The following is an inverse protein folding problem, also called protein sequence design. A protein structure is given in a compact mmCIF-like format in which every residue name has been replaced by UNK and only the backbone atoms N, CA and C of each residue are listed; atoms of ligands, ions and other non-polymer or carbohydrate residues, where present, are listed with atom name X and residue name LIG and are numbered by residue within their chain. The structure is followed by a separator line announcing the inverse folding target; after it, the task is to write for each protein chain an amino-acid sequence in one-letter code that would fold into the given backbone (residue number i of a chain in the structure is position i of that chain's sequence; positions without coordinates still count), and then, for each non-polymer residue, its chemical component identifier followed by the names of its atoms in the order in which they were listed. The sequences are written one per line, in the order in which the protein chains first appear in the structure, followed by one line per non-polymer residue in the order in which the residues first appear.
data_IF_989017304773
#
_entry.id   IF_989017304773
#
_cell.length_a   1.000
_cell.length_b   1.000
_cell.length_c   1.000
_cell.angle_alpha   90.00
_cell.angle_beta   90.00
_cell.angle_gamma   90.00
#
_symmetry.space_group_name_H-M   'P 1'
#
loop_
_entity.id
_entity.type
_entity.pdbx_description
1 polymer ?
#
# COMPACT_ATOMS: atom_id res chain seq x y z
N UNK A 1 -10.78 -2.03 15.59
CA UNK A 1 -10.01 -1.94 16.58
C UNK A 1 -10.39 -1.01 18.17
N UNK A 2 -10.80 -0.04 17.59
CA UNK A 2 -11.78 0.65 18.98
C UNK A 2 -12.49 -0.24 19.69
N UNK A 3 -13.15 -1.11 19.21
CA UNK A 3 -14.21 -1.99 20.15
C UNK A 3 -13.48 -3.19 20.55
N UNK A 4 -12.07 -3.69 20.07
CA UNK A 4 -11.82 -4.82 20.87
C UNK A 4 -10.62 -4.11 21.68
N UNK A 5 -10.13 -3.07 21.36
CA UNK A 5 -8.87 -2.08 22.28
C UNK A 5 -9.71 -1.64 23.51
N UNK A 6 -10.57 -0.55 23.44
CA UNK A 6 -11.16 0.15 24.59
C UNK A 6 -12.61 -0.58 24.68
N UNK A 7 -13.29 -1.45 23.86
CA UNK A 7 -15.20 -1.65 25.10
C UNK A 7 -15.00 -3.10 25.07
N UNK A 8 -14.11 -3.67 24.58
CA UNK A 8 -13.83 -5.09 24.88
C UNK A 8 -12.84 -5.44 25.94
N UNK A 9 -11.65 -5.01 26.00
CA UNK A 9 -10.24 -5.16 26.57
C UNK A 9 -9.66 -6.35 25.85
N UNK A 10 -9.99 -6.91 24.03
CA UNK A 10 -9.66 -8.39 23.74
C UNK A 10 -8.47 -7.92 22.83
N UNK A 11 -7.49 -9.19 22.22
CA UNK A 11 -7.11 -8.88 21.07
C UNK A 11 -7.90 -8.74 20.08
N UNK A 12 -7.60 -7.72 19.14
CA UNK A 12 -7.91 -7.04 18.14
C UNK A 12 -7.59 -7.57 16.48
N UNK A 13 -7.07 -8.89 17.14
CA UNK A 13 -6.84 -9.83 16.00
C UNK A 13 -7.77 -10.90 15.79
N UNK A 14 -8.41 -11.13 16.63
CA UNK A 14 -9.36 -11.63 16.61
C UNK A 14 -11.21 -11.56 17.07
N UNK A 15 -12.20 -11.68 15.90
CA UNK A 15 -13.59 -11.22 16.50
C UNK A 15 -14.64 -12.37 16.35
N UNK A 16 -15.54 -12.10 17.35
CA UNK A 16 -16.85 -12.84 17.13
C UNK A 16 -18.03 -12.38 16.69
N UNK A 17 -17.82 -10.84 16.06
CA UNK A 17 -18.83 -10.24 15.01
C UNK A 17 -18.60 -10.10 13.73
N UNK A 18 -17.74 -10.64 13.23
CA UNK A 18 -17.70 -11.36 11.27
C UNK A 18 -17.94 -13.14 11.78
N UNK A 19 -18.96 -13.28 11.13
CA UNK A 19 -19.25 -14.89 10.81
C UNK A 19 -19.44 -15.56 12.25
N UNK A 20 -20.21 -14.50 12.78
CA UNK A 20 -20.92 -14.96 14.06
C UNK A 20 -21.79 -16.47 14.08
N UNK A 21 -21.81 -17.24 14.66
CA UNK A 21 -20.83 -17.48 16.63
C UNK A 21 -19.67 -17.65 16.62
N UNK A 22 -19.30 -18.37 15.38
CA UNK A 22 -17.56 -18.93 15.08
C UNK A 22 -16.53 -18.35 15.48
N UNK A 23 -16.93 -16.51 14.79
CA UNK A 23 -15.60 -16.03 14.23
C UNK A 23 -14.62 -16.39 13.61
N UNK A 24 -13.39 -15.27 13.66
CA UNK A 24 -12.37 -15.59 12.30
C UNK A 24 -11.43 -14.40 12.59
N UNK A 25 -9.75 -15.02 12.32
CA UNK A 25 -8.23 -14.38 12.32
C UNK A 25 -8.84 -13.58 12.10
N UNK A 26 -8.27 -12.42 12.44
CA UNK A 26 -7.93 -11.22 11.06
C UNK A 26 -6.64 -10.94 10.91
N UNK A 27 -5.31 -11.67 11.63
CA UNK A 27 -3.64 -11.79 11.35
C UNK A 27 -3.66 -11.36 9.70
N UNK A 28 -4.28 -12.22 8.89
CA UNK A 28 -3.67 -12.63 7.59
C UNK A 28 -4.92 -11.51 7.16
N UNK A 29 -5.81 -11.06 7.54
CA UNK A 29 -6.39 -9.95 6.50
C UNK A 29 -5.67 -8.38 6.38
N UNK A 30 -5.89 -7.84 5.15
CA UNK A 30 -5.79 -6.93 4.99
C UNK A 30 -5.77 -5.75 5.91
N UNK A 31 -5.31 -5.71 7.33
CA UNK A 31 -6.06 -5.29 7.88
C UNK A 31 -5.09 -3.99 8.15
N UNK A 32 -5.44 -2.86 8.96
CA UNK A 32 -4.89 -1.87 8.90
C UNK A 32 -4.71 -1.51 10.50
N UNK A 33 -3.84 -2.17 11.03
CA UNK A 33 -3.58 -1.82 12.91
C UNK A 33 -2.98 -0.26 13.14
N UNK A 34 -2.30 -0.05 12.58
CA UNK A 34 -1.34 1.77 12.38
C UNK A 34 -2.99 2.44 12.56
N UNK A 35 -3.38 2.58 11.22
CA UNK A 35 -4.51 2.92 10.96
C UNK A 35 -5.60 2.56 11.78
N UNK A 36 -6.21 1.85 12.72
CA UNK A 36 -7.16 1.32 13.39
C UNK A 36 -6.52 2.05 14.39
N UNK A 37 -5.27 1.62 15.13
CA UNK A 37 -4.86 2.83 16.77
C UNK A 37 -4.88 4.08 16.73
N UNK A 38 -4.24 4.72 15.54
CA UNK A 38 -4.13 6.23 15.27
C UNK A 38 -5.63 6.69 15.31
N UNK A 39 -6.67 6.23 14.29
CA UNK A 39 -7.63 6.90 14.67
C UNK A 39 -8.51 6.62 16.16
N UNK A 40 -8.00 5.97 16.60
CA UNK A 40 -9.04 5.88 18.16
C UNK A 40 -8.91 7.09 18.98
N UNK A 41 -8.33 8.12 19.29
CA UNK A 41 -9.02 9.57 19.88
C UNK A 41 -9.70 10.40 18.73
N UNK A 42 -9.14 10.12 17.43
CA UNK A 42 -10.27 11.04 16.88
C UNK A 42 -11.86 10.25 16.51
N UNK A 43 -12.12 9.00 16.69
CA UNK A 43 -13.18 8.21 16.83
C UNK A 43 -14.15 8.33 17.89
N UNK A 44 -13.53 8.68 19.22
CA UNK A 44 -14.31 8.97 20.59
C UNK A 44 -14.69 10.78 20.38
N UNK A 45 -14.35 11.13 19.79
CA UNK A 45 -14.32 12.54 19.70
C UNK A 45 -15.45 12.88 18.66
N UNK A 46 -15.06 12.07 17.27
CA UNK A 46 -15.91 12.76 15.70
C UNK A 46 -16.18 11.46 15.94
N UNK A 47 -16.62 10.53 15.93
CA UNK A 47 -16.74 8.95 14.89
C UNK A 47 -16.26 8.73 13.99
N UNK A 48 -16.52 7.51 13.61
CA UNK A 48 -15.94 6.74 13.05
C UNK A 48 -15.01 7.56 11.45
N UNK A 49 -16.45 7.85 10.81
CA UNK A 49 -15.90 8.50 9.47
C UNK A 49 -15.00 9.24 9.43
N UNK A 50 -15.79 10.29 10.73
CA UNK A 50 -14.42 11.54 10.44
C UNK A 50 -12.71 11.19 11.19
N UNK A 51 -12.98 10.23 11.76
CA UNK A 51 -11.50 9.90 12.27
C UNK A 51 -10.25 9.29 11.12
N UNK A 52 -11.83 8.58 10.04
CA UNK A 52 -11.18 7.67 9.09
C UNK A 52 -10.38 8.74 8.43
N UNK A 53 -11.21 9.73 8.05
CA UNK A 53 -10.73 10.88 7.49
C UNK A 53 -9.48 12.09 7.69
N UNK A 54 -9.79 12.04 8.80
CA UNK A 54 -8.26 12.78 10.04
C UNK A 54 -6.88 12.09 9.80
N UNK A 55 -7.02 10.82 9.80
CA UNK A 55 -5.74 10.33 10.00
C UNK A 55 -4.99 9.69 8.32
N UNK A 56 -6.42 9.59 7.55
CA UNK A 56 -5.85 9.02 6.03
C UNK A 56 -5.32 10.93 5.86
N UNK A 57 -5.65 11.80 5.98
CA UNK A 57 -5.24 13.32 5.91
C UNK A 57 -3.72 13.48 6.15
N UNK A 58 -3.81 13.05 7.76
CA UNK A 58 -2.32 12.92 8.63
C UNK A 58 -1.44 12.38 8.09
N UNK A 59 -1.50 10.84 7.74
CA UNK A 59 -0.67 9.92 6.80
C UNK A 59 -0.22 10.30 5.63
N UNK A 60 -1.07 11.16 4.90
CA UNK A 60 -0.31 12.11 3.73
C UNK A 60 0.62 13.26 4.07
N UNK A 61 0.32 13.65 5.31
CA UNK A 61 1.04 14.80 5.39
C UNK A 61 2.23 14.75 6.07
N UNK A 62 2.22 13.41 6.67
CA UNK A 62 3.38 12.52 7.80
C UNK A 62 4.42 11.98 6.64
N UNK A 63 3.94 11.69 5.08
CA UNK A 63 4.52 11.54 3.94
C UNK A 63 5.92 12.14 3.51
N UNK A 64 4.36 13.50 3.34
CA UNK A 64 5.30 14.80 2.67
C UNK A 64 5.86 15.32 3.45
N UNK A 65 5.77 15.21 4.95
CA UNK A 65 7.28 15.90 5.57
C UNK A 65 8.30 14.78 6.04
N UNK A 66 8.06 13.51 6.07
CA UNK A 66 8.98 12.47 6.02
C UNK A 66 10.14 12.27 4.55
N UNK A 67 9.33 12.25 3.48
CA UNK A 67 10.26 12.53 1.97
C UNK A 67 11.24 14.14 1.98
N UNK A 68 10.42 15.41 2.54
CA UNK A 68 11.01 16.29 2.45
C UNK A 68 12.24 16.59 3.06
N UNK A 69 12.38 16.24 4.51
CA UNK A 69 13.45 15.53 5.31
C UNK A 69 14.43 14.94 4.88
N UNK A 70 14.04 13.94 4.07
CA UNK A 70 14.52 12.75 3.60
C UNK A 70 15.69 13.61 2.15
N UNK A 71 14.23 14.07 1.36
CA UNK A 71 15.40 14.66 0.01
C UNK A 71 16.29 15.88 1.00
N UNK A 72 16.14 16.61 2.52
CA UNK A 72 16.65 17.85 2.44
C UNK A 72 17.91 17.14 3.15
N UNK A 73 18.24 16.12 3.61
CA UNK A 73 19.03 15.21 4.21
C UNK A 73 19.91 15.31 3.28
N UNK A 74 19.58 14.64 1.88
CA UNK A 74 20.48 14.34 0.74
C UNK A 74 20.90 15.77 0.00
N UNK A 75 20.03 16.19 -0.56
CA UNK A 75 19.92 17.28 -1.47
C UNK A 75 20.55 18.84 -0.84
N UNK A 76 20.52 18.88 0.46
CA UNK A 76 20.46 20.08 1.75
C UNK A 76 20.52 21.71 1.15
N UNK A 77 18.81 21.67 0.67
CA UNK A 77 18.34 23.10 -0.17
C UNK A 77 16.94 22.76 0.23
N UNK A 78 15.93 23.92 0.80
CA UNK A 78 14.73 23.18 0.68
C UNK A 78 13.73 23.51 0.08
N UNK A 79 14.20 24.32 -0.92
CA UNK A 79 13.17 24.98 -2.10
C UNK A 79 13.26 23.44 -3.37
N UNK A 80 14.20 22.92 -3.20
CA UNK A 80 14.13 21.66 -4.17
C UNK A 80 13.51 20.31 -3.37
N UNK A 81 13.59 20.06 -2.09
CA UNK A 81 13.02 19.32 -1.46
C UNK A 81 11.88 18.98 -1.41
N UNK A 82 11.13 20.34 -1.89
CA UNK A 82 9.60 20.21 -1.67
C UNK A 82 8.87 19.73 -2.65
N UNK A 83 10.08 20.06 -3.68
CA UNK A 83 9.27 19.06 -4.96
C UNK A 83 9.38 17.60 -4.67
N UNK A 84 10.22 17.09 -4.39
CA UNK A 84 10.93 15.68 -3.92
C UNK A 84 9.58 14.96 -3.02
N UNK A 85 9.20 16.39 -2.23
CA UNK A 85 8.00 15.68 -1.16
C UNK A 85 6.52 15.47 -1.99
N UNK A 86 6.58 16.25 -2.78
CA UNK A 86 5.29 16.35 -3.43
C UNK A 86 5.32 15.15 -4.24
N UNK A 87 6.24 14.78 -4.98
CA UNK A 87 6.32 13.61 -5.96
C UNK A 87 5.64 12.53 -5.29
N UNK A 88 6.36 11.82 -3.97
CA UNK A 88 6.75 11.02 -3.60
C UNK A 88 4.90 10.49 -2.78
N UNK A 89 4.87 12.05 -2.02
CA UNK A 89 3.80 12.15 -0.97
C UNK A 89 2.17 11.79 -2.07
N UNK A 90 2.03 12.37 -2.97
CA UNK A 90 1.31 12.72 -3.85
C UNK A 90 0.84 12.10 -5.35
N UNK A 91 2.12 11.15 -5.28
CA UNK A 91 2.48 9.95 -6.47
C UNK A 91 1.11 9.74 -6.99
N UNK A 92 1.04 9.00 -8.25
CA UNK A 92 -0.32 8.58 -8.55
C UNK A 92 -0.77 7.32 -8.42
N UNK A 93 0.14 6.93 -7.86
CA UNK A 93 0.23 5.19 -7.06
C UNK A 93 -0.74 5.85 -5.76
N UNK A 94 0.30 6.28 -4.71
CA UNK A 94 -0.59 6.42 -3.53
C UNK A 94 -2.09 7.27 -3.78
N UNK A 95 -2.14 8.22 -4.99
CA UNK A 95 -3.59 9.24 -4.54
C UNK A 95 -4.77 8.13 -5.37
N UNK A 96 -4.02 6.93 -5.75
CA UNK A 96 -5.30 6.47 -6.44
C UNK A 96 -5.87 5.08 -4.97
N UNK A 97 -4.85 4.72 -4.89
CA UNK A 97 -5.06 3.73 -3.21
C UNK A 97 -5.95 4.65 -2.43
N UNK A 98 -5.45 5.70 -1.90
CA UNK A 98 -6.64 5.97 -0.78
C UNK A 98 -8.42 6.11 -1.06
N UNK A 99 -8.54 5.46 -2.81
CA UNK A 99 -10.18 5.07 -2.97
C UNK A 99 -10.18 3.97 -2.52
N UNK A 100 -9.24 2.92 -2.54
CA UNK A 100 -9.55 1.39 -3.03
C UNK A 100 -8.79 0.67 -1.58
N UNK A 101 -7.53 0.94 -1.52
CA UNK A 101 -6.51 0.13 -0.78
C UNK A 101 -5.64 1.20 0.26
N UNK A 102 -6.46 1.32 1.81
CA UNK A 102 -6.00 2.48 2.24
C UNK A 102 -4.30 2.25 2.92
N UNK A 103 -4.12 0.94 3.42
CA UNK A 103 -3.11 -0.21 3.77
C UNK A 103 -1.53 0.52 2.55
N UNK A 104 -2.38 0.76 1.70
CA UNK A 104 -1.25 0.86 0.70
C UNK A 104 -1.33 2.23 0.15
N UNK A 105 -1.90 3.38 0.65
CA UNK A 105 -1.79 5.04 0.36
C UNK A 105 -0.77 5.23 1.42
N UNK A 106 -0.90 4.64 2.64
CA UNK A 106 -0.20 4.72 4.43
C UNK A 106 1.46 4.62 3.78
N UNK A 107 1.61 5.34 3.26
CA UNK A 107 3.64 5.23 2.92
C UNK A 107 4.19 6.18 3.52
N UNK A 108 3.83 6.94 4.60
CA UNK A 108 4.78 7.55 5.59
C UNK A 108 5.71 6.44 6.26
N UNK A 109 5.36 5.44 6.71
CA UNK A 109 6.34 4.83 7.14
C UNK A 109 7.75 4.72 6.79
N UNK A 110 7.14 4.02 5.41
CA UNK A 110 8.48 4.01 4.59
C UNK A 110 9.68 5.45 4.36
N UNK A 111 8.92 6.24 4.18
CA UNK A 111 9.91 7.46 4.10
C UNK A 111 10.92 7.89 4.98
N UNK A 112 9.69 7.74 6.42
CA UNK A 112 10.71 7.68 7.72
C UNK A 112 11.23 7.10 8.25
N UNK A 113 11.30 5.30 8.05
CA UNK A 113 12.29 5.00 8.16
C UNK A 113 13.47 4.79 6.91
N UNK A 114 13.74 5.18 5.98
CA UNK A 114 14.22 5.39 4.76
C UNK A 114 15.37 6.75 5.54
N UNK A 115 14.68 7.48 5.90
CA UNK A 115 15.31 8.75 6.54
C UNK A 115 16.36 8.84 7.89
N UNK A 116 15.45 7.65 8.82
CA UNK A 116 16.13 7.35 9.81
C UNK A 116 17.74 6.48 9.84
N UNK A 117 17.24 5.51 9.00
CA UNK A 117 18.14 4.24 8.10
C UNK A 117 19.53 5.01 7.87
N UNK A 118 19.19 6.31 6.90
CA UNK A 118 20.16 7.46 6.25
C UNK A 118 20.86 7.41 7.13
N UNK A 119 20.21 8.41 8.35
CA UNK A 119 21.03 8.84 9.24
C UNK A 119 21.98 8.26 10.38
N UNK A 120 21.40 7.55 10.76
CA UNK A 120 21.95 5.91 11.44
C UNK A 120 23.43 5.31 10.81
N UNK A 121 23.13 5.39 9.42
CA UNK A 121 24.49 4.84 8.58
C UNK A 121 25.42 6.14 8.88
N UNK A 122 25.06 7.49 8.14
CA UNK A 122 25.99 8.50 8.69
C UNK A 122 26.52 8.42 10.02
N UNK A 123 25.43 8.21 11.29
CA UNK A 123 25.93 8.67 12.59
C UNK A 123 25.09 7.79 13.12
N UNK A 124 25.88 7.02 13.51
CA UNK A 124 24.81 5.28 14.25
C UNK A 124 24.06 6.01 15.85
N UNK A 125 23.61 6.98 16.04
CA UNK A 125 23.47 7.21 17.37
C UNK A 125 22.17 6.45 17.43
N UNK A 126 21.61 5.98 18.67
CA UNK A 126 20.80 4.91 19.35
C UNK A 126 19.49 5.75 19.02
N UNK A 127 19.12 7.20 18.82
CA UNK A 127 17.92 6.98 18.60
C UNK A 127 17.40 7.07 17.01
N UNK A 128 18.68 7.18 15.86
CA UNK A 128 18.47 6.82 14.60
C UNK A 128 18.24 5.25 14.63
N UNK A 129 18.48 4.77 15.22
CA UNK A 129 18.47 3.01 15.21
C UNK A 129 16.97 3.00 15.68
N UNK A 130 16.96 3.31 16.85
CA UNK A 130 15.28 3.25 17.18
C UNK A 130 14.20 3.31 16.66
N UNK A 131 14.25 4.85 16.10
CA UNK A 131 13.47 5.42 15.22
C UNK A 131 13.06 4.73 13.41
N UNK A 132 14.04 4.17 12.95
CA UNK A 132 14.77 3.24 12.37
C UNK A 132 13.75 1.79 12.64
N UNK A 133 13.80 1.04 13.50
CA UNK A 133 12.77 -0.22 13.94
C UNK A 133 11.82 0.41 14.21
N UNK A 134 11.52 1.51 14.95
CA UNK A 134 10.13 1.68 15.09
C UNK A 134 8.92 2.15 13.70
N UNK A 135 9.86 2.95 12.76
CA UNK A 135 9.51 2.89 11.69
C UNK A 135 8.95 1.58 10.47
N UNK A 136 10.48 0.54 11.13
CA UNK A 136 10.19 -0.48 10.50
C UNK A 136 8.65 -1.53 10.88
N UNK A 137 8.67 -1.36 12.10
CA UNK A 137 7.39 -2.16 13.14
C UNK A 137 6.34 -1.31 12.14
N UNK A 138 6.07 -0.20 11.83
CA UNK A 138 4.80 0.64 11.43
C UNK A 138 4.62 0.05 10.22
N UNK A 139 5.77 0.22 9.13
CA UNK A 139 5.66 -0.75 7.70
C UNK A 139 5.22 -1.86 7.80
N UNK A 140 5.67 -2.75 8.77
CA UNK A 140 5.17 -4.25 9.21
C UNK A 140 3.39 -4.39 9.82
N UNK A 141 3.03 -3.27 10.23
CA UNK A 141 2.15 -3.31 11.22
C UNK A 141 1.03 -2.28 9.42
N UNK A 142 1.51 -1.66 8.99
CA UNK A 142 0.51 -0.91 7.74
C UNK A 142 0.43 -2.27 6.67
N UNK A 143 1.53 -2.87 5.93
CA UNK A 143 1.27 -3.98 4.68
C UNK A 143 2.62 -4.96 4.86
N UNK A 144 2.47 -5.86 4.99
CA UNK A 144 3.54 -6.87 4.84
C UNK A 144 4.47 -7.06 3.51
N UNK A 145 3.86 -6.49 2.10
CA UNK A 145 4.42 -6.35 0.72
C UNK A 145 5.46 -5.24 1.06
N UNK A 146 5.20 -3.99 1.74
CA UNK A 146 6.01 -2.44 1.72
C UNK A 146 7.16 -2.93 3.18
N UNK A 147 7.04 -4.46 3.92
CA UNK A 147 8.08 -4.89 4.75
C UNK A 147 9.31 -5.73 4.27
N UNK A 148 8.44 -6.35 2.79
CA UNK A 148 9.81 -7.30 2.09
C UNK A 148 10.27 -6.17 1.29
N UNK A 149 9.44 -4.60 0.41
CA UNK A 149 10.01 -3.96 -0.84
C UNK A 149 11.53 -3.15 0.76
N UNK A 150 11.05 -3.13 1.80
CA UNK A 150 11.91 -2.04 2.39
C UNK A 150 13.29 -2.93 2.91
N UNK A 151 13.12 -4.41 3.22
CA UNK A 151 13.85 -5.36 3.61
C UNK A 151 15.07 -5.82 2.32
N UNK A 152 14.69 -6.01 0.74
CA UNK A 152 15.08 -5.52 -0.39
C UNK A 152 16.01 -4.02 -0.32
N UNK A 153 15.17 -3.21 -0.25
CA UNK A 153 16.00 -1.94 -0.02
C UNK A 153 17.48 -1.85 1.32
N UNK A 154 16.58 -2.49 1.90
CA UNK A 154 18.06 -2.15 3.13
C UNK A 154 19.10 -3.36 2.73
N UNK A 155 18.77 -4.36 1.55
CA UNK A 155 19.85 -5.24 0.76
C UNK A 155 20.77 -4.29 0.31
N UNK A 156 19.92 -3.61 -0.95
CA UNK A 156 20.36 -3.15 -2.25
C UNK A 156 21.52 -1.97 -1.55
N UNK A 157 20.86 -1.49 -0.16
CA UNK A 157 21.95 -0.42 0.74
C UNK A 157 23.23 -0.55 1.21
N UNK A 158 23.24 -2.07 1.72
CA UNK A 158 24.25 -2.75 2.31
C UNK A 158 25.34 -2.91 1.64
N UNK A 159 24.88 -3.54 0.08
CA UNK A 159 25.16 -4.02 -1.02
C UNK A 159 26.28 -3.14 -1.83
N UNK A 160 25.55 -2.07 -1.42
CA UNK A 160 25.98 -0.81 -2.14
C UNK A 160 26.95 0.41 -1.51
N UNK A 161 26.63 0.59 0.03
CA UNK A 161 27.57 1.18 0.78
C UNK A 161 28.70 0.57 1.26
N UNK A 162 28.48 -0.82 1.20
CA UNK A 162 29.73 -1.79 1.97
C UNK A 162 30.20 -1.69 3.21
N UNK A 163 30.38 -0.99 3.45
CA UNK A 163 30.46 -0.62 4.86
C UNK A 163 30.25 -1.45 6.54
N UNK A 164 31.60 -1.97 7.51
CA UNK A 164 30.99 -2.88 8.49
C UNK A 164 30.27 -1.99 9.31
N UNK A 165 30.53 -0.77 9.37
CA UNK A 165 29.10 0.39 10.33
C UNK A 165 28.12 -0.02 10.45
N UNK A 166 27.34 0.24 8.92
CA UNK A 166 26.30 -0.24 8.32
C UNK A 166 25.61 -1.22 8.75
N UNK A 167 26.48 -2.41 8.29
CA UNK A 167 26.11 -4.23 8.70
C UNK A 167 25.79 -4.43 10.02
N UNK A 168 26.47 -3.87 11.09
CA UNK A 168 26.20 -3.97 12.85
C UNK A 168 25.11 -3.15 12.86
N UNK A 169 24.87 -1.62 12.25
CA UNK A 169 23.84 -0.76 12.56
C UNK A 169 22.29 -1.53 12.51
N UNK A 170 22.49 -2.26 10.75
CA UNK A 170 21.62 -2.62 10.29
C UNK A 170 20.95 -3.78 11.06
N UNK A 171 21.91 -4.75 11.78
CA UNK A 171 21.67 -5.77 12.95
C UNK A 171 21.30 -5.22 14.30
N UNK A 172 21.29 -3.95 14.37
CA UNK A 172 20.79 -3.51 15.53
C UNK A 172 19.25 -3.10 15.15
N UNK A 173 19.14 -2.37 14.46
CA UNK A 173 17.38 -2.11 13.65
C UNK A 173 16.97 -3.51 13.49
N UNK A 174 17.37 -4.52 12.95
CA UNK A 174 16.72 -5.23 12.71
C UNK A 174 16.03 -6.81 14.46
N UNK A 175 17.56 -6.57 15.18
CA UNK A 175 17.14 -6.80 16.18
C UNK A 175 16.27 -6.37 17.34
N UNK A 176 16.15 -4.88 16.85
CA UNK A 176 15.03 -4.40 18.05
C UNK A 176 13.81 -4.64 17.06
N UNK A 177 13.55 -4.27 15.86
CA UNK A 177 12.37 -4.88 15.14
C UNK A 177 12.20 -6.19 15.71
N UNK A 178 12.79 -7.48 15.29
CA UNK A 178 12.25 -8.61 15.43
C UNK A 178 11.95 -8.76 17.03
N UNK A 179 12.62 -8.33 17.94
CA UNK A 179 11.80 -8.23 19.32
C UNK A 179 10.74 -7.64 19.63
N UNK A 180 10.47 -6.18 19.03
CA UNK A 180 8.75 -5.97 19.08
C UNK A 180 7.76 -6.43 18.29
N UNK A 181 7.96 -7.27 17.23
CA UNK A 181 7.69 -8.33 16.00
C UNK A 181 7.45 -9.39 16.74
N UNK A 182 7.99 -10.33 17.55
CA UNK A 182 7.99 -11.55 18.06
C UNK A 182 6.45 -11.81 18.38
N UNK A 183 5.99 -11.32 19.32
CA UNK A 183 4.60 -11.59 19.71
C UNK A 183 3.57 -11.84 18.38
N UNK A 184 3.81 -11.07 17.38
CA UNK A 184 3.07 -10.93 16.30
C UNK A 184 3.23 -12.16 15.50
N UNK A 185 4.63 -12.01 14.92
CA UNK A 185 5.07 -13.42 14.66
C UNK A 185 4.63 -14.73 15.29
N UNK A 186 4.54 -14.98 16.36
CA UNK A 186 3.99 -16.50 17.33
C UNK A 186 2.43 -16.26 17.02
N UNK A 187 1.53 -15.21 16.70
CA UNK A 187 0.43 -14.89 16.49
C UNK A 187 0.51 -15.51 15.05
N UNK A 188 1.35 -15.00 14.23
CA UNK A 188 1.41 -15.15 12.63
C UNK A 188 0.97 -17.22 12.64
N UNK A 189 2.40 -17.66 13.04
CA UNK A 189 2.57 -18.90 12.92
C UNK A 189 1.44 -19.66 13.38
N UNK A 190 1.18 -19.38 14.73
CA UNK A 190 -0.40 -20.15 15.55
C UNK A 190 -1.54 -19.72 14.32
N UNK A 191 -1.83 -19.39 14.25
CA UNK A 191 -2.78 -18.93 12.96
C UNK A 191 -2.56 -20.07 11.51
N UNK A 192 -1.32 -20.11 11.39
CA UNK A 192 -0.97 -20.73 9.78
C UNK A 192 -1.14 -21.95 10.16
N UNK A 193 -0.63 -22.53 11.27
CA UNK A 193 -0.74 -23.84 11.97
C UNK A 193 -2.14 -24.71 11.48
N UNK A 194 -3.15 -24.10 11.96
CA UNK A 194 -4.55 -23.96 12.71
C UNK A 194 -5.59 -24.07 11.67
N UNK A 195 -5.10 -23.14 10.29
CA UNK A 195 -5.49 -22.22 9.71
C UNK A 195 -5.88 -23.18 8.04
N UNK A 196 -7.13 -23.92 7.82
CA UNK A 196 -7.15 -24.14 6.59
C UNK A 196 -8.73 -23.45 5.85
N UNK A 197 -7.57 -22.54 4.81
CA UNK A 197 -7.94 -21.67 4.20
C UNK A 197 -8.67 -22.04 3.09
N UNK A 198 -9.66 -21.09 2.24
CA UNK A 198 -9.68 -21.70 0.85
C UNK A 198 -8.63 -20.37 0.37
N UNK A 199 -8.05 -21.33 -1.19
CA UNK A 199 -7.34 -20.54 -1.49
C UNK A 199 -7.60 -19.77 -2.51
N UNK A 200 -7.92 -18.64 -2.51
CA UNK A 200 -8.14 -17.78 -3.71
C UNK A 200 -6.80 -17.27 -4.21
N UNK A 201 -6.38 -18.57 -5.51
CA UNK A 201 -4.99 -18.11 -6.20
C UNK A 201 -5.33 -17.31 -7.41
N UNK A 202 -4.89 -16.30 -7.51
CA UNK A 202 -4.51 -15.52 -8.96
C UNK A 202 -3.26 -15.14 -9.26
N UNK A 203 -3.45 -15.64 -10.48
CA UNK A 203 -2.09 -15.99 -11.14
C UNK A 203 -1.26 -14.38 -11.37
N UNK A 204 0.17 -13.97 -10.31
CA UNK A 204 0.07 -12.66 -10.48
C UNK A 204 0.67 -12.52 -11.63
N UNK A 205 0.67 -13.46 -12.52
CA UNK A 205 1.02 -12.97 -14.58
C UNK A 205 -0.35 -11.88 -14.63
N UNK A 206 -1.80 -12.49 -14.24
CA UNK A 206 -2.56 -11.58 -14.33
C UNK A 206 -2.47 -10.44 -14.16
N UNK A 207 -2.36 -10.07 -12.58
CA UNK A 207 -2.01 -9.04 -12.30
C UNK A 207 -1.13 -8.08 -12.32
N UNK A 208 0.12 -8.76 -13.27
CA UNK A 208 1.31 -8.07 -13.42
C UNK A 208 0.74 -6.68 -14.98
N UNK A 209 1.64 -4.97 -14.07
CA UNK A 209 0.89 -4.50 -15.47
C UNK A 209 1.68 -4.23 -16.37
N UNK A 210 1.39 -4.34 -17.50
CA UNK A 210 2.23 -4.10 -19.20
C UNK A 210 3.36 -2.60 -18.92
N UNK A 211 4.38 -2.56 -19.83
CA UNK A 211 5.58 -1.76 -19.36
C UNK A 211 4.43 -0.48 -20.09
N UNK A 212 3.61 -0.25 -20.95
CA UNK A 212 3.21 1.11 -20.88
C UNK A 212 2.34 1.63 -19.99
N UNK A 213 2.11 1.28 -18.98
CA UNK A 213 1.39 0.98 -18.04
C UNK A 213 2.19 2.58 -17.36
N UNK A 214 3.76 2.50 -17.22
CA UNK A 214 4.39 3.58 -16.57
C UNK A 214 4.70 4.74 -17.24
N UNK A 215 4.09 4.47 -18.64
CA UNK A 215 4.09 5.86 -19.00
C UNK A 215 2.98 6.61 -19.45
N UNK A 216 1.50 5.85 -19.21
CA UNK A 216 0.59 6.90 -19.45
C UNK A 216 -0.32 6.60 -18.27
N UNK A 217 -0.50 7.90 -18.40
CA UNK A 217 -1.66 8.37 -16.86
C UNK A 217 -2.86 7.36 -16.68
N UNK A 218 -3.12 7.85 -15.58
CA UNK A 218 -4.36 7.17 -14.89
C UNK A 218 -5.75 7.53 -16.03
N UNK A 219 -6.63 6.29 -16.41
CA UNK A 219 -7.93 6.53 -16.21
C UNK A 219 -8.52 7.41 -15.72
N UNK A 220 -8.28 7.79 -14.68
CA UNK A 220 -9.26 8.93 -13.92
C UNK A 220 -8.88 10.49 -14.67
N UNK A 221 -7.70 10.64 -15.07
CA UNK A 221 -7.17 11.42 -15.43
C UNK A 221 -7.60 11.80 -16.99
N UNK A 222 -8.47 12.46 -16.62
CA UNK A 222 -10.11 12.52 -18.06
C UNK A 222 -9.21 13.58 -19.37
N UNK A 223 -8.54 14.29 -18.50
CA UNK A 223 -7.98 15.71 -19.16
C UNK A 223 -6.62 14.99 -20.64
N UNK A 224 -5.46 14.22 -19.93
CA UNK A 224 -4.28 13.72 -20.73
C UNK A 224 -5.26 12.12 -21.38
N UNK A 225 -6.51 11.82 -20.51
CA UNK A 225 -6.66 10.04 -21.28
C UNK A 225 -7.01 10.45 -22.80
N UNK A 226 -7.65 11.80 -23.53
CA UNK A 226 -7.55 11.59 -24.82
C UNK A 226 -6.84 11.31 -26.16
N UNK A 227 -5.40 11.78 -25.16
CA UNK A 227 -4.03 11.64 -25.87
C UNK A 227 -3.56 10.15 -25.91
N UNK A 228 -4.43 9.25 -25.03
CA UNK A 228 -3.71 8.16 -24.82
C UNK A 228 -4.59 7.06 -25.07
N UNK A 229 -5.85 6.82 -25.64
CA UNK A 229 -7.28 6.31 -25.68
C UNK A 229 -6.41 5.27 -26.94
N UNK A 230 -6.20 5.41 -27.78
CA UNK A 230 -5.90 4.17 -28.56
C UNK A 230 -4.93 3.13 -27.84
N UNK A 231 -3.91 3.64 -27.23
CA UNK A 231 -2.94 3.06 -26.40
C UNK A 231 -3.63 1.96 -24.91
N UNK A 232 -4.94 3.26 -24.80
CA UNK A 232 -5.24 1.89 -23.71
C UNK A 232 -6.39 1.10 -24.26
N UNK A 233 -6.88 1.57 -25.56
CA UNK A 233 -8.00 0.09 -26.00
C UNK A 233 -7.16 -0.79 -26.61
N UNK A 234 -5.71 -0.71 -26.77
CA UNK A 234 -5.10 -1.95 -27.00
C UNK A 234 -4.59 -2.45 -25.75
N UNK A 235 -3.98 -2.21 -25.18
CA UNK A 235 -3.33 -2.40 -23.38
C UNK A 235 -4.23 -3.26 -22.21
N UNK A 236 -5.80 -2.36 -23.01
CA UNK A 236 -6.22 -2.99 -22.27
C UNK A 236 -6.43 -2.59 -20.46
N UNK A 237 -7.50 -2.39 -19.44
CA UNK A 237 -7.54 -1.91 -18.09
C UNK A 237 -6.78 -3.32 -17.17
N UNK A 238 -6.21 -2.85 -16.20
CA UNK A 238 -5.04 -3.94 -15.38
C UNK A 238 -6.37 -4.58 -14.80
N UNK A 239 -6.36 -6.09 -14.12
CA UNK A 239 -7.38 -6.11 -13.61
C UNK A 239 -7.80 -5.79 -12.19
N UNK A 240 -6.60 -5.42 -11.23
CA UNK A 240 -6.46 -4.50 -10.35
C UNK A 240 -7.05 -2.67 -10.37
N UNK A 241 -7.45 -2.78 -11.62
CA UNK A 241 -7.53 -1.36 -11.83
C UNK A 241 -6.78 0.02 -11.64
N UNK A 242 -5.56 -0.64 -10.99
CA UNK A 242 -4.33 0.22 -10.90
C UNK A 242 -3.38 1.37 -12.09
N UNK A 243 -3.16 2.31 -11.55
CA UNK A 243 -1.71 3.40 -11.93
C UNK A 243 -0.28 2.75 -12.04
N UNK A 244 0.27 2.84 -12.46
CA UNK A 244 1.76 2.50 -12.24
C UNK A 244 2.41 4.34 -12.88
N UNK A 245 1.76 5.01 -13.22
CA UNK A 245 2.62 6.35 -13.91
C UNK A 245 3.67 6.90 -13.60
N UNK A 246 4.42 7.11 -13.79
CA UNK A 246 5.69 8.00 -13.13
C UNK A 246 5.74 9.47 -13.77
N UNK A 247 4.83 9.97 -14.76
CA UNK A 247 5.36 11.18 -15.08
C UNK A 247 5.83 10.96 -16.24
N UNK A 248 6.09 11.76 -17.43
CA UNK A 248 7.12 12.11 -18.19
C UNK A 248 8.17 13.19 -18.18
N UNK A 249 7.33 14.00 -17.05
CA UNK A 249 8.46 14.86 -16.91
C UNK A 249 9.53 14.47 -15.26
N UNK A 250 8.94 13.76 -14.75
CA UNK A 250 9.99 12.99 -13.65
C UNK A 250 10.87 12.02 -14.44
N UNK A 251 10.19 11.72 -15.13
CA UNK A 251 11.54 10.14 -15.80
C UNK A 251 12.15 10.87 -16.72
N UNK A 252 11.71 12.01 -17.16
CA UNK A 252 13.36 13.13 -18.28
C UNK A 252 14.10 13.45 -17.25
N UNK A 253 13.55 13.73 -16.04
CA UNK A 253 14.60 13.97 -14.89
C UNK A 253 15.96 13.16 -14.68
N UNK A 254 15.24 11.66 -14.23
CA UNK A 254 15.74 10.62 -14.44
C UNK A 254 16.60 10.35 -15.10
N UNK A 255 16.36 10.56 -16.70
CA UNK A 255 17.39 10.10 -18.03
C UNK A 255 18.12 11.51 -18.08
N UNK A 256 17.92 12.43 -17.88
CA UNK A 256 19.13 13.63 -17.61
C UNK A 256 20.12 12.80 -16.68
N UNK A 257 19.68 12.38 -15.42
CA UNK A 257 20.27 12.06 -14.39
C UNK A 257 21.30 11.50 -14.34
N UNK A 258 20.85 10.12 -15.30
CA UNK A 258 21.82 9.06 -15.73
C UNK A 258 22.64 9.61 -16.42
N UNK A 259 22.67 10.74 -17.40
CA UNK A 259 23.24 10.83 -18.70
C UNK A 259 24.32 12.19 -17.83
N UNK A 260 23.91 13.07 -16.70
CA UNK A 260 25.04 14.15 -16.72
C UNK A 260 25.11 14.16 -14.98
N UNK A 261 24.66 13.42 -14.08
CA UNK A 261 25.14 13.31 -12.94
C UNK A 261 24.96 11.76 -12.33
N UNK A 262 25.06 10.77 -13.19
CA UNK A 262 25.27 9.23 -12.14
C UNK A 262 26.40 9.15 -12.19
N UNK A 263 27.63 9.79 -12.63
CA UNK A 263 28.78 9.48 -12.04
C UNK A 263 29.42 10.94 -10.84
N UNK A 264 28.92 11.58 -10.96
CA UNK A 264 28.80 12.40 -9.91
C UNK A 264 28.04 12.59 -8.76
N UNK A 265 27.67 11.84 -8.84
CA UNK A 265 26.70 12.09 -7.33
C UNK A 265 26.27 10.75 -6.46
N UNK A 266 27.00 10.28 -5.39
CA UNK A 266 26.55 8.82 -4.79
C UNK A 266 25.20 8.55 -4.73
N UNK A 267 24.43 9.23 -4.53
CA UNK A 267 23.03 9.38 -3.97
C UNK A 267 22.61 9.15 -5.53
N UNK A 268 22.28 9.92 -6.44
CA UNK A 268 21.62 9.57 -7.73
C UNK A 268 22.12 8.27 -8.22
N UNK A 269 23.48 7.76 -8.34
CA UNK A 269 23.76 6.63 -8.48
C UNK A 269 23.28 5.41 -7.53
N UNK A 270 23.02 5.83 -6.61
CA UNK A 270 22.33 4.69 -5.78
C UNK A 270 20.59 4.66 -5.74
N UNK A 271 20.10 5.82 -6.22
CA UNK A 271 18.18 6.09 -6.32
C UNK A 271 17.91 5.42 -7.62
N UNK A 272 19.32 5.50 -8.43
CA UNK A 272 18.98 4.85 -10.09
C UNK A 272 19.16 3.27 -9.67
N UNK A 273 20.11 2.80 -8.96
CA UNK A 273 19.68 1.53 -9.11
C UNK A 273 18.71 0.87 -8.28
N UNK A 274 18.20 1.65 -7.16
CA UNK A 274 16.92 1.31 -6.30
C UNK A 274 15.86 1.69 -7.64
N UNK A 275 15.87 2.76 -8.36
CA UNK A 275 14.46 2.85 -9.03
C UNK A 275 14.61 1.62 -10.35
N UNK A 276 15.62 1.28 -10.69
CA UNK A 276 15.58 0.24 -12.06
C UNK A 276 15.46 -1.80 -11.35
N UNK A 277 16.01 -1.77 -10.01
CA UNK A 277 15.62 -2.46 -9.10
C UNK A 277 14.32 -2.85 -9.11
N UNK A 278 13.51 -2.25 -8.51
CA UNK A 278 12.15 -2.27 -8.00
C UNK A 278 11.36 -1.75 -9.34
N UNK A 279 11.91 -1.25 -10.63
CA UNK A 279 11.03 -0.85 -11.52
C UNK A 279 11.27 -2.89 -12.00
N UNK A 280 12.36 -3.57 -12.10
CA UNK A 280 12.40 -4.71 -12.77
C UNK A 280 11.70 -5.72 -12.05
N UNK A 281 11.52 -5.32 -11.00
CA UNK A 281 10.29 -5.98 -10.03
C UNK A 281 8.96 -5.99 -10.25
N UNK A 282 8.70 -4.56 -10.34
CA UNK A 282 7.32 -4.35 -10.89
C UNK A 282 6.78 -4.74 -12.36
N UNK A 283 7.46 -4.99 -12.83
CA UNK A 283 7.13 -5.06 -14.56
C UNK A 283 6.49 -7.29 -14.43
N UNK A 284 6.50 -7.70 -13.13
CA UNK A 284 5.98 -9.11 -12.64
C UNK A 284 7.26 -10.13 -13.33
N UNK A 285 6.41 -11.27 -13.14
CA UNK A 285 7.18 -12.75 -13.22
C UNK A 285 7.38 -12.81 -14.80
N UNK A 286 6.83 -12.32 -15.89
CA UNK A 286 7.00 -12.00 -17.63
C UNK A 286 6.59 -10.90 -17.80
N UNK A 287 7.68 -10.56 -18.69
CA UNK A 287 7.25 -8.94 -19.76
C UNK A 287 5.84 -9.02 -20.31
N UNK A 288 5.52 -8.01 -20.15
CA UNK A 288 3.94 -7.54 -20.66
C UNK A 288 4.43 -6.56 -21.72
N UNK A 289 3.89 -6.33 -22.90
CA UNK A 289 4.40 -5.08 -23.78
C UNK A 289 3.14 -4.78 -24.62
N UNK A 290 2.58 -3.57 -24.63
CA UNK A 290 1.40 -3.78 -25.84
C UNK A 290 0.17 -4.46 -25.44
N UNK A 291 0.00 -5.27 -24.31
CA UNK A 291 -1.36 -6.24 -23.89
C UNK A 291 -1.12 -7.45 -23.98
N UNK A 292 0.60 -8.06 -24.79
CA UNK A 292 1.07 -9.39 -25.05
C UNK A 292 1.69 -9.61 -24.21
N UNK A 293 2.16 -10.70 -23.76
CA UNK A 293 3.17 -11.65 -22.85
C UNK A 293 4.09 -12.09 -23.49
N UNK A 294 5.31 -11.23 -23.58
CA UNK A 294 6.57 -11.58 -24.12
C UNK A 294 7.15 -13.05 -23.88
N UNK A 295 6.41 -13.66 -22.44
CA UNK A 295 7.02 -14.32 -21.89
C UNK A 295 8.30 -14.73 -21.67
N UNK A 296 9.33 -13.08 -21.90
CA UNK A 296 10.44 -13.08 -21.17
C UNK A 296 10.12 -13.08 -19.32
N UNK A 297 10.68 -14.18 -18.78
CA UNK A 297 11.02 -14.40 -17.32
C UNK A 297 11.95 -13.49 -16.80
N UNK A 298 11.44 -12.50 -15.70
CA UNK A 298 11.63 -11.51 -15.31
C UNK A 298 12.62 -11.92 -13.29
N UNK A 299 13.19 -11.27 -12.94
CA UNK A 299 13.88 -11.82 -11.98
C UNK A 299 12.82 -11.98 -10.83
N UNK A 300 11.59 -11.44 -10.82
CA UNK A 300 10.09 -11.32 -9.69
C UNK A 300 9.35 -13.18 -9.87
N UNK A 301 9.76 -13.97 -11.34
CA UNK A 301 9.87 -15.19 -11.25
C UNK A 301 10.36 -15.72 -9.87
N UNK A 302 11.53 -15.81 -8.98
CA UNK A 302 11.77 -16.45 -8.11
C UNK A 302 11.02 -15.79 -7.09
N UNK A 303 10.55 -14.85 -7.33
CA UNK A 303 9.58 -15.05 -5.40
C UNK A 303 8.01 -15.68 -6.04
N UNK A 304 7.96 -16.29 -7.20
CA UNK A 304 6.90 -17.11 -7.27
C UNK A 304 7.13 -18.03 -6.81
N UNK A 305 8.08 -18.86 -7.22
CA UNK A 305 8.95 -20.53 -7.07
C UNK A 305 8.82 -20.57 -5.40
N UNK A 306 9.29 -19.54 -4.48
CA UNK A 306 9.50 -19.45 -3.46
C UNK A 306 7.64 -19.77 -2.32
N UNK A 307 7.27 -20.71 -2.06
CA UNK A 307 5.88 -20.68 -1.04
C UNK A 307 5.59 -19.68 -0.36
N UNK A 308 6.63 -19.09 0.37
CA UNK A 308 5.86 -17.87 1.20
C UNK A 308 6.26 -16.62 0.56
N UNK A 309 6.73 -16.67 -0.63
CA UNK A 309 6.73 -15.17 -1.21
C UNK A 309 6.14 -15.48 -2.54
N UNK A 310 5.09 -16.15 -3.01
CA UNK A 310 4.15 -16.55 -3.88
C UNK A 310 2.98 -15.57 -3.67
N UNK A 311 2.89 -15.60 -2.23
CA UNK A 311 1.37 -14.44 -2.11
C UNK A 311 1.96 -12.85 -2.48
N UNK A 312 3.30 -12.77 -2.81
CA UNK A 312 3.60 -11.36 -3.40
C UNK A 312 3.19 -11.03 -4.77
N UNK A 313 1.41 -11.59 -5.06
CA UNK A 313 1.36 -11.13 -6.68
C UNK A 313 0.65 -10.25 -7.63
N UNK A 314 0.97 -8.89 -6.89
CA UNK A 314 0.80 -7.75 -7.25
C UNK A 314 2.24 -7.21 -7.41
N UNK A 315 3.02 -7.35 -8.58
CA UNK A 315 3.90 -6.62 -8.79
C UNK A 315 3.75 -5.68 -8.78
N UNK A 316 3.27 -4.73 -9.32
CA UNK A 316 3.27 -3.03 -9.58
C UNK A 316 3.36 -2.32 -8.49
N UNK A 317 2.99 -3.33 -7.33
CA UNK A 317 3.37 -2.64 -5.95
C UNK A 317 4.80 -2.00 -5.77
N UNK A 318 5.36 -2.79 -5.97
CA UNK A 318 6.99 -2.61 -5.85
C UNK A 318 7.36 -1.06 -6.61
N UNK A 319 6.50 -0.22 -7.58
CA UNK A 319 7.22 1.23 -8.03
C UNK A 319 6.94 1.88 -7.14
N UNK A 320 6.27 1.55 -5.39
CA UNK A 320 6.90 2.67 -4.48
C UNK A 320 8.11 3.48 -3.77
N UNK A 321 9.01 2.15 -4.30
CA UNK A 321 10.37 2.55 -4.17
C UNK A 321 11.11 3.60 -5.30
N UNK A 322 10.15 3.21 -6.59
CA UNK A 322 10.73 3.71 -7.72
C UNK A 322 10.38 5.53 -7.85
N UNK A 323 9.08 5.63 -6.82
CA UNK A 323 8.54 6.90 -7.16
C UNK A 323 9.56 7.43 -5.79
N UNK A 324 10.09 6.89 -4.47
CA UNK A 324 10.57 7.10 -3.41
C UNK A 324 12.20 8.02 -4.48
N UNK A 325 12.54 7.01 -5.14
CA UNK A 325 13.65 7.06 -6.07
C UNK A 325 13.73 8.53 -6.63
N UNK A 326 12.39 8.53 -7.59
CA UNK A 326 12.41 9.96 -8.49
C UNK A 326 12.05 11.01 -7.73
N UNK A 327 11.29 10.50 -6.58
CA UNK A 327 11.47 12.16 -5.58
C UNK A 327 13.07 12.50 -5.24
N UNK A 328 14.15 11.56 -4.83
CA UNK A 328 14.83 12.30 -4.34
C UNK A 328 15.93 12.41 -5.64
N UNK A 329 15.92 11.79 -7.05
CA UNK A 329 17.07 11.70 -7.67
C UNK A 329 16.19 13.41 -8.34
N UNK A 330 14.91 13.59 -8.37
CA UNK A 330 14.35 15.34 -9.36
C UNK A 330 15.27 16.30 -8.16
N UNK A 331 14.76 15.93 -7.44
CA UNK A 331 15.17 17.17 -5.69
C UNK A 331 17.04 17.24 -6.22
N UNK A 332 17.26 16.39 -6.36
CA UNK A 332 19.25 16.64 -6.27
C UNK A 332 18.99 17.25 -7.61
N UNK A 333 18.64 16.91 -8.83
CA UNK A 333 18.74 17.31 -10.54
C UNK A 333 18.71 18.73 -10.56
N UNK A 334 17.07 18.89 -10.12
CA UNK A 334 16.89 20.21 -9.77
C UNK A 334 17.88 21.75 -9.57
N UNK A 335 18.51 20.84 -8.09
CA UNK A 335 19.43 21.68 -7.55
C UNK A 335 20.85 21.58 -8.61
N UNK A 336 20.63 20.82 -9.18
CA UNK A 336 22.36 21.48 -9.89
C UNK A 336 22.12 21.80 -11.56
N UNK A 337 20.57 21.73 -11.75
CA UNK A 337 20.86 22.73 -12.77
C UNK A 337 20.33 23.94 -13.41
N UNK A 338 19.67 23.98 -11.89
CA UNK A 338 19.20 25.75 -11.26
C UNK A 338 20.13 26.42 -10.27
N UNK A 339 21.68 25.93 -10.49
CA UNK A 339 22.83 26.08 -9.36
C UNK A 339 23.08 27.86 -10.46
N UNK A 340 23.56 27.63 -11.49
CA UNK A 340 24.07 28.68 -12.00
C UNK A 340 22.85 29.97 -12.30
N UNK A 341 21.67 29.38 -12.33
CA UNK A 341 20.33 30.32 -12.91
C UNK A 341 20.53 31.63 -12.16
N UNK A 342 19.45 33.18 -12.33
CA UNK A 342 19.51 34.20 -12.46
C UNK A 342 18.63 33.74 -11.10
N UNK A 343 18.13 34.01 -10.38
CA UNK A 343 17.08 34.32 -9.47
C UNK A 343 15.67 34.08 -9.78
N UNK A 344 15.65 34.83 -10.83
CA UNK A 344 14.36 35.02 -11.31
C UNK A 344 14.13 33.35 -11.92
N UNK A 345 14.70 33.28 -12.82
CA UNK A 345 14.77 31.95 -13.79
C UNK A 345 15.12 30.68 -12.96
N UNK A 346 15.18 30.47 -11.59
CA UNK A 346 15.30 29.71 -11.20
C UNK A 346 13.83 29.91 -10.37
N UNK A 347 13.23 30.86 -9.74
CA UNK A 347 11.67 30.50 -8.92
C UNK A 347 11.26 30.52 -10.46
N UNK A 348 10.97 30.51 -11.57
CA UNK A 348 9.94 30.31 -13.08
C UNK A 348 10.31 29.18 -13.40
N UNK A 349 11.59 28.16 -13.31
CA UNK A 349 12.37 27.08 -13.53
C UNK A 349 11.67 26.25 -12.57
N UNK A 350 11.78 26.32 -10.92
CA UNK A 350 11.05 25.25 -9.84
C UNK A 350 9.42 25.95 -10.18
N UNK A 351 8.67 26.99 -10.13
CA UNK A 351 7.21 27.01 -10.32
C UNK A 351 6.47 26.15 -11.52
N UNK A 352 7.57 26.51 -12.79
CA UNK A 352 6.97 25.75 -13.85
C UNK A 352 7.13 23.84 -13.24
N UNK A 353 8.16 23.78 -12.93
CA UNK A 353 7.94 22.02 -12.96
C UNK A 353 6.94 21.92 -11.91
N UNK A 354 7.30 22.31 -10.66
CA UNK A 354 5.88 22.10 -9.63
C UNK A 354 4.33 21.98 -10.64
N UNK A 355 4.16 23.44 -11.16
CA UNK A 355 2.87 23.34 -11.85
C UNK A 355 2.62 21.99 -12.60
N UNK A 356 3.70 21.64 -13.74
CA UNK A 356 3.28 20.63 -14.68
C UNK A 356 3.56 19.10 -14.07
N UNK A 357 4.35 18.79 -12.47
CA UNK A 357 4.36 17.90 -11.63
C UNK A 357 2.94 17.46 -11.24
N UNK A 358 2.05 19.09 -10.75
CA UNK A 358 0.85 18.91 -10.10
C UNK A 358 -0.18 18.60 -11.46
N UNK A 359 -0.16 18.81 -12.52
CA UNK A 359 -0.67 18.43 -13.71
C UNK A 359 -0.33 17.25 -14.22
N UNK A 360 0.53 16.24 -13.92
CA UNK A 360 0.90 15.39 -14.41
C UNK A 360 0.12 13.99 -13.25
N UNK A 361 0.36 14.45 -12.06
CA UNK A 361 -0.18 14.01 -10.79
C UNK A 361 -1.41 13.81 -10.43
N UNK A 362 -1.99 14.83 -10.94
CA UNK A 362 -3.74 15.11 -10.88
C UNK A 362 -4.12 13.89 -11.14
N UNK A 363 -4.88 12.98 -10.24
CA UNK A 363 -5.70 11.85 -10.28
C UNK A 363 -6.80 11.84 -10.72
N UNK A 364 -7.16 13.03 -11.21
CA UNK A 364 -9.04 13.45 -12.09
C UNK A 364 -9.65 14.01 -10.47
N UNK A 365 -11.15 13.43 -10.72
CA UNK A 365 -11.92 13.83 -9.74
C UNK A 365 -12.03 12.36 -8.55
N UNK A 366 -11.73 12.89 -7.42
CA UNK A 366 -11.81 11.70 -6.12
C UNK A 366 -13.52 11.42 -5.89
N UNK A 367 -13.30 10.57 -6.20
CA UNK A 367 -15.02 10.22 -5.41
C UNK A 367 -15.00 10.04 -4.24
N UNK A 368 -15.97 11.09 -3.74
CA UNK A 368 -16.04 10.81 -2.58
C UNK A 368 -17.59 9.84 -2.32
N UNK A 369 -17.09 8.97 -1.52
CA UNK A 369 -17.76 7.66 -1.60
C UNK A 369 -19.32 8.30 -0.26
N UNK A 370 -20.55 8.36 -1.13
CA UNK A 370 -21.83 8.78 0.03
C UNK A 370 -22.49 7.46 0.15
N UNK A 371 -22.61 7.32 1.45
CA UNK A 371 -23.41 5.75 1.92
C UNK A 371 -25.14 6.36 2.47
N UNK A 372 -25.86 5.87 1.79
CA UNK A 372 -27.16 5.92 2.02
C UNK A 372 -27.42 5.56 3.05
N UNK A 373 -28.26 6.43 3.93
CA UNK A 373 -28.39 6.16 5.32
C UNK A 373 -30.43 5.77 5.09
N UNK A 374 -30.46 3.92 5.82
CA UNK A 374 -31.05 3.01 5.49
C UNK A 374 -31.95 3.11 6.86
N UNK A 375 -32.99 3.29 7.05
CA UNK A 375 -33.42 3.77 8.57
C UNK A 375 -33.55 2.62 9.62
N UNK A 376 -33.83 1.15 8.69
CA UNK A 376 -33.19 -0.55 9.31
C UNK A 376 -32.16 -0.35 10.34
N UNK A 377 -31.06 -0.01 9.52
CA UNK A 377 -29.89 -0.21 10.29
C UNK A 377 -29.91 0.60 11.79
N UNK A 378 -30.50 1.72 12.15
CA UNK A 378 -30.67 2.51 12.99
C UNK A 378 -31.62 1.68 13.71
N UNK A 379 -33.02 1.16 13.53
CA UNK A 379 -33.81 0.31 14.11
C UNK A 379 -32.84 -1.03 14.84
N UNK A 380 -32.38 -1.60 13.67
CA UNK A 380 -31.26 -2.90 14.62
C UNK A 380 -30.54 -2.49 15.66
N UNK A 381 -30.29 -1.04 15.71
CA UNK A 381 -29.05 -0.67 16.85
C UNK A 381 -30.27 -0.22 17.98
N UNK A 382 -31.22 0.17 17.56
CA UNK A 382 -31.80 0.89 18.47
C UNK A 382 -32.39 -0.29 19.52
N UNK A 383 -32.69 -1.75 18.99
CA UNK A 383 -32.97 -3.03 19.09
C UNK A 383 -32.25 -3.59 20.73
N UNK A 384 -32.51 -3.46 21.51
CA UNK A 384 -31.65 -3.96 22.63
C UNK A 384 -31.28 -5.71 22.77
N UNK A 385 -32.28 -6.56 21.94
CA UNK A 385 -32.16 -8.00 21.97
C UNK A 385 -30.51 -8.60 21.19
N UNK A 386 -30.36 -9.69 21.86
CA UNK A 386 -29.10 -10.33 21.80
C UNK A 386 -29.55 -10.87 20.69
N UNK A 387 -29.23 -10.71 19.31
CA UNK A 387 -29.09 -10.94 17.99
C UNK A 387 -28.14 -11.16 16.68
N UNK A 388 -27.85 -11.75 16.07
CA UNK A 388 -26.84 -10.94 14.67
C UNK A 388 -27.68 -11.16 13.46
N UNK A 389 -27.18 -10.27 12.82
CA UNK A 389 -27.85 -9.93 11.36
C UNK A 389 -27.44 -10.66 10.11
N UNK A 390 -28.20 -11.12 9.69
CA UNK A 390 -27.95 -11.82 8.19
C UNK A 390 -28.36 -10.56 7.24
N UNK A 391 -27.57 -10.25 6.27
CA UNK A 391 -27.86 -9.61 5.24
C UNK A 391 -27.70 -10.70 4.11
N UNK A 392 -28.90 -10.92 3.04
CA UNK A 392 -29.21 -11.89 2.29
C UNK A 392 -28.45 -10.83 0.53
N UNK A 393 -27.65 -11.00 -0.16
CA UNK A 393 -26.67 -12.59 0.00
C UNK A 393 -25.69 -12.44 0.74
N UNK A 394 -25.44 -13.70 1.36
CA UNK A 394 -24.12 -14.04 2.51
C UNK A 394 -22.40 -13.76 1.67
N UNK A 395 -22.25 -12.17 1.94
CA UNK A 395 -21.04 -12.11 1.47
C UNK A 395 -20.24 -12.83 1.63
N UNK A 396 -19.50 -13.78 1.23
CA UNK A 396 -17.94 -14.28 1.38
C UNK A 396 -17.40 -13.54 0.40
N UNK A 397 -17.42 -13.10 -1.08
CA UNK A 397 -16.21 -12.79 -1.55
C UNK A 397 -16.77 -11.44 -2.82
N UNK A 398 -17.79 -11.13 -2.83
CA UNK A 398 -18.39 -10.36 -4.27
C UNK A 398 -19.22 -9.00 -3.80
N UNK A 399 -18.78 -7.55 -3.60
CA UNK A 399 -19.39 -6.25 -3.20
C UNK A 399 -19.59 -5.83 -2.56
N UNK A 400 -18.89 -6.03 -1.00
CA UNK A 400 -19.31 -6.30 0.32
C UNK A 400 -18.70 -5.83 1.26
N UNK A 401 -17.96 -5.05 1.10
CA UNK A 401 -17.47 -3.97 2.38
C UNK A 401 -18.83 -2.99 2.98
N UNK A 402 -20.08 -2.54 2.35
CA UNK A 402 -21.34 -2.33 2.87
C UNK A 402 -21.97 -3.25 4.00
N UNK A 403 -21.84 -3.83 3.72
CA UNK A 403 -22.33 -4.39 5.04
C UNK A 403 -21.26 -4.32 6.72
N UNK A 404 -19.86 -4.69 5.96
CA UNK A 404 -18.88 -4.50 7.41
C UNK A 404 -19.06 -2.75 7.88
N UNK A 405 -19.67 -1.90 6.78
CA UNK A 405 -19.65 -0.52 6.83
C UNK A 405 -21.10 -0.66 8.29
N UNK A 406 -22.28 -0.97 7.72
CA UNK A 406 -23.62 -0.87 7.89
C UNK A 406 -22.91 -1.92 9.57
N UNK A 407 -22.87 -2.75 9.51
CA UNK A 407 -22.11 -3.13 11.07
C UNK A 407 -21.61 -2.19 12.07
N UNK A 408 -20.84 -1.37 11.82
CA UNK A 408 -20.24 0.02 12.28
C UNK A 408 -21.32 0.49 13.07
N UNK A 409 -22.67 0.73 12.19
CA UNK A 409 -23.91 1.42 12.97
C UNK A 409 -24.54 0.59 13.57
N UNK A 410 -24.80 -0.53 13.36
CA UNK A 410 -25.52 -1.51 14.48
C UNK A 410 -25.06 -1.94 15.56
N UNK A 411 -23.89 -1.95 15.38
CA UNK A 411 -22.72 -2.83 16.69
C UNK A 411 -23.09 -4.28 16.68
N UNK A 412 -24.14 -4.91 16.59
CA UNK A 412 -24.67 -6.49 16.26
C UNK A 412 -23.46 -7.02 15.24
N UNK A 413 -23.33 -8.53 15.97
CA UNK A 413 -22.94 -9.44 15.47
C UNK A 413 -23.13 -9.71 14.15
N UNK A 414 -22.50 -9.87 12.52
CA UNK A 414 -23.33 -10.46 11.65
C UNK A 414 -22.38 -12.13 10.65
N UNK A 415 -23.51 -12.98 9.81
CA UNK A 415 -23.37 -13.97 9.89
C UNK A 415 -22.67 -14.30 8.93
N UNK A 416 -22.44 -13.46 7.71
CA UNK A 416 -21.55 -13.15 6.98
C UNK A 416 -20.53 -12.18 7.18
N UNK A 417 -19.62 -11.76 6.04
CA UNK A 417 -18.97 -10.80 5.72
C UNK A 417 -17.21 -10.87 4.99
N UNK A 418 -16.38 -10.11 4.65
CA UNK A 418 -15.50 -10.25 4.43
C UNK A 418 -13.94 -10.64 4.66
N UNK A 419 -13.45 -11.27 4.77
CA UNK A 419 -11.85 -11.76 4.84
C UNK A 419 -11.37 -11.72 4.06
N UNK A 420 -10.07 -11.89 3.90
CA UNK A 420 -9.17 -12.10 2.83
C UNK A 420 -8.62 -13.44 2.89
N UNK A 421 -8.90 -14.31 3.63
CA UNK A 421 -8.78 -15.81 3.52
C UNK A 421 -9.61 -16.28 4.68
N UNK A 422 -10.76 -16.91 4.28
CA UNK A 422 -12.08 -17.10 4.84
C UNK A 422 -12.35 -19.10 5.22
N UNK A 423 -12.25 -19.40 6.42
CA UNK A 423 -11.54 -20.33 7.01
C UNK A 423 -12.83 -21.27 6.39
N UNK A 424 -12.20 -22.99 5.67
CA UNK A 424 -12.65 -23.97 5.30
C UNK A 424 -13.91 -24.13 6.41
N UNK A 425 -13.86 -24.34 7.63
CA UNK A 425 -14.67 -24.39 8.67
C UNK A 425 -16.01 -23.86 8.71
N UNK A 426 -15.78 -22.51 8.76
CA UNK A 426 -17.09 -21.72 8.91
C UNK A 426 -18.05 -22.24 7.59
N UNK A 427 -17.07 -22.15 6.33
CA UNK A 427 -17.82 -22.61 5.14
C UNK A 427 -18.68 -23.87 5.45
N UNK A 428 -18.27 -25.12 5.44
CA UNK A 428 -18.40 -26.61 5.91
C UNK A 428 -20.15 -26.51 7.10
N UNK A 429 -19.54 -25.47 7.88
CA UNK A 429 -20.83 -25.17 9.05
C UNK A 429 -21.96 -24.39 8.32
N UNK A 430 -21.38 -23.66 7.69
CA UNK A 430 -23.25 -22.98 6.66
C UNK A 430 -23.85 -24.19 5.66
N UNK A 431 -22.79 -25.30 4.83
CA UNK A 431 -23.64 -26.19 4.39
C UNK A 431 -24.76 -26.96 5.29
N UNK A 432 -24.32 -27.47 6.40
CA UNK A 432 -24.63 -28.40 7.58
C UNK A 432 -26.33 -27.44 8.12
N UNK A 433 -26.37 -26.50 7.94
CA UNK A 433 -27.77 -25.82 8.36
C UNK A 433 -28.22 -25.23 6.88
N UNK A 434 -29.67 -26.20 6.78
CA UNK A 434 -30.54 -26.31 5.55
C UNK A 434 -31.35 -24.69 4.84
N UNK A 435 -31.09 -23.97 5.93
CA UNK A 435 -31.50 -22.57 5.41
C UNK A 435 -29.88 -21.79 4.36
N UNK A 436 -28.46 -21.91 5.19
CA UNK A 436 -27.48 -21.26 4.58
C UNK A 436 -26.93 -21.74 3.88
N UNK A 437 -27.45 -23.13 3.84
CA UNK A 437 -26.87 -24.18 2.49
C UNK A 437 -27.25 -23.64 1.26
N UNK A 438 -28.56 -23.45 1.78
CA UNK A 438 -29.69 -23.29 0.34
C UNK A 438 -29.25 -21.64 -0.23
N UNK A 439 -29.37 -20.48 0.68
CA UNK A 439 -28.54 -19.28 0.05
C UNK A 439 -27.56 -19.58 -0.31
N UNK A 440 -26.38 -19.74 0.17
CA UNK A 440 -25.16 -20.00 -0.42
C UNK A 440 -25.06 -20.89 -1.95
N UNK A 441 -25.76 -22.20 -1.22
CA UNK A 441 -26.09 -22.52 -3.15
C UNK A 441 -25.97 -21.31 -4.32
N UNK A 442 -27.99 -20.85 -4.52
CA UNK A 442 -28.08 -19.82 -4.67
C UNK A 442 -27.17 -18.66 -5.33
N UNK A 443 -26.28 -18.32 -4.53
CA UNK A 443 -25.61 -17.45 -4.28
C UNK A 443 -24.25 -17.52 -5.51
N UNK A 444 -23.88 -18.99 -5.32
CA UNK A 444 -22.77 -19.78 -6.10
C UNK A 444 -23.13 -20.28 -7.39
N UNK A 445 -24.53 -20.62 -7.82
CA UNK A 445 -25.00 -20.83 -9.24
C UNK A 445 -25.39 -19.74 -9.91
N UNK A 446 -25.41 -18.63 -9.72
CA UNK A 446 -24.88 -17.47 -10.75
C UNK A 446 -23.48 -16.88 -10.93
N UNK A 447 -22.76 -17.35 -10.12
CA UNK A 447 -21.66 -16.83 -10.30
C UNK A 447 -20.26 -17.66 -11.22
N UNK A 448 -20.03 -17.39 -12.03
CA UNK A 448 -19.15 -18.36 -13.13
C UNK A 448 -17.80 -18.58 -12.18
N UNK A 449 -17.87 -18.84 -10.78
CA UNK A 449 -16.74 -19.24 -9.75
C UNK A 449 -16.97 -20.98 -9.68
N UNK A 450 -16.93 -21.71 -10.51
CA UNK A 450 -17.46 -23.39 -9.60
C UNK A 450 -15.98 -23.98 -9.10
N UNK A 451 -15.57 -22.87 -8.33
CA UNK A 451 -14.24 -23.60 -7.81
C UNK A 451 -14.65 -24.07 -6.10
N UNK A 452 -15.85 -23.59 -5.51
CA UNK A 452 -16.32 -24.02 -4.33
C UNK A 452 -17.64 -25.13 -4.42
N UNK A 453 -17.32 -26.21 -5.16
CA UNK A 453 -18.01 -27.32 -5.06
C UNK A 453 -17.75 -28.79 -4.56
#
# INVERSE_FOLDING_TARGET
MKKSLVDLKQNPFYTHYIYYPFGTGLIYNAFTPLHGVFSIPFQLLFGLTTAHNIVLILSLIAAAFGTFFLCYELCRDKKYSIIGSILFAFSPFVMERIQMHINLSDVFPIVWFVLFFVKAHKKPLLNFILFSSVFLFFIFLTDYYYLFYTLLFIGIYIIFFRTRALFFTTCKILTIFLIVTSPFLIMFIHDYQNLNFYEIYQDARALSPDLFRFVIPSWQNQHLLRWYELIYNKVGRNIDGETYYFGLIPLGFLIFSVIKLFRKNIWIKFFTFVFFIFFIFALGPTLKIGGENTNLLLPFSLLQQTPMLRELRVSGRFIIYCYLALAVIVSITLKKLLYKSQVLWKRIGILFVFLVVLIEYWPGTIQLEKFEDYPVYQTIKDDKDNFSVLEIPIPFWSDYNRIMYFQTIHEKPIIGGMVSRVPKSIVELYHQDALLDNIVFLEFQDSTKNEIR
#
